data_IF_781692861041
#
_entry.id   IF_781692861041
#
_cell.length_a   1.000
_cell.length_b   1.000
_cell.length_c   1.000
_cell.angle_alpha   90.00
_cell.angle_beta   90.00
_cell.angle_gamma   90.00
#
_symmetry.space_group_name_H-M   'P 1'
#
loop_
_entity.id
_entity.type
_entity.pdbx_description
1 polymer ?
#
# COMPACT_ATOMS: atom_id res chain seq x y z
N UNK A 1 -2.60 -13.58 -9.46
CA UNK A 1 -1.66 -14.37 -11.11
C UNK A 1 -0.60 -13.26 -11.19
N UNK A 2 0.19 -13.83 -11.82
CA UNK A 2 2.03 -13.09 -12.03
C UNK A 2 1.84 -13.06 -14.05
N UNK A 3 1.35 -12.33 -14.59
CA UNK A 3 1.83 -12.26 -16.32
C UNK A 3 0.67 -13.24 -16.51
N UNK A 4 -0.58 -13.18 -15.87
CA UNK A 4 -1.77 -14.07 -16.53
C UNK A 4 -1.07 -16.04 -16.39
N UNK A 5 -0.12 -16.16 -15.12
CA UNK A 5 0.06 -17.72 -14.91
C UNK A 5 -0.27 -17.68 -13.17
N UNK A 6 -0.38 -18.39 -13.27
CA UNK A 6 -0.46 -19.17 -11.46
C UNK A 6 0.61 -19.37 -11.35
N UNK A 7 1.60 -18.56 -9.85
CA UNK A 7 2.22 -19.07 -9.54
C UNK A 7 2.18 -19.30 -8.08
N UNK A 8 1.94 -20.77 -7.41
CA UNK A 8 2.62 -21.29 -6.60
C UNK A 8 3.90 -20.38 -4.99
N UNK A 9 3.05 -19.75 -4.26
CA UNK A 9 3.92 -18.85 -3.20
C UNK A 9 4.74 -20.43 -2.34
N UNK A 10 5.36 -20.04 -1.42
CA UNK A 10 5.86 -21.23 -0.32
C UNK A 10 4.45 -21.60 0.55
N UNK A 11 5.04 -23.10 0.70
CA UNK A 11 3.70 -23.69 1.36
C UNK A 11 3.90 -24.24 2.34
N UNK A 12 3.36 -24.41 3.26
CA UNK A 12 3.07 -24.95 5.13
C UNK A 12 2.56 -26.30 5.22
N UNK A 13 2.76 -27.68 5.10
CA UNK A 13 2.35 -28.22 5.78
C UNK A 13 1.55 -28.09 7.58
N UNK A 14 0.49 -28.72 7.43
CA UNK A 14 -0.22 -28.52 9.53
C UNK A 14 -0.05 -29.70 9.48
N UNK A 15 0.36 -29.78 11.32
CA UNK A 15 0.78 -31.69 11.78
C UNK A 15 -0.22 -31.36 12.84
N UNK A 16 -1.55 -31.87 13.30
CA UNK A 16 -2.16 -31.73 14.32
C UNK A 16 -1.44 -32.59 15.58
N UNK A 17 -1.90 -31.78 16.63
CA UNK A 17 -1.56 -32.52 18.16
C UNK A 17 -2.07 -33.84 18.44
N UNK A 18 -1.48 -34.84 18.93
CA UNK A 18 -2.23 -36.17 19.62
C UNK A 18 -3.54 -36.39 20.10
N UNK A 19 -4.51 -36.47 19.92
CA UNK A 19 -5.49 -36.73 20.34
C UNK A 19 -6.66 -35.16 19.93
N UNK A 20 -6.37 -34.95 18.93
CA UNK A 20 -6.98 -34.08 18.49
C UNK A 20 -7.67 -34.53 16.97
N UNK A 21 -8.86 -34.14 16.23
CA UNK A 21 -9.54 -34.40 15.30
C UNK A 21 -9.34 -33.17 14.05
N UNK A 22 -8.45 -31.87 14.35
CA UNK A 22 -8.04 -31.24 13.61
C UNK A 22 -6.58 -30.93 13.84
N UNK A 23 -5.93 -30.23 12.76
CA UNK A 23 -5.08 -29.63 12.30
C UNK A 23 -4.53 -28.32 12.61
N UNK A 24 -5.78 -27.61 13.05
CA UNK A 24 -5.69 -26.06 12.83
C UNK A 24 -4.76 -25.54 13.85
N UNK A 25 -4.24 -24.50 14.05
CA UNK A 25 -2.85 -23.37 14.47
C UNK A 25 -3.54 -23.47 15.96
N UNK A 26 -4.93 -22.92 16.05
CA UNK A 26 -5.48 -22.31 16.74
C UNK A 26 -6.05 -23.68 18.10
N UNK A 27 -5.89 -24.79 17.18
CA UNK A 27 -5.73 -26.22 18.40
C UNK A 27 -4.66 -26.63 18.57
N UNK A 28 -3.39 -25.65 18.57
CA UNK A 28 -2.27 -26.01 18.90
C UNK A 28 -0.96 -26.88 17.88
N UNK A 29 -1.85 -26.91 16.94
CA UNK A 29 -0.76 -27.26 15.11
C UNK A 29 0.28 -26.44 15.02
N UNK A 30 0.71 -27.05 14.40
CA UNK A 30 2.31 -26.73 14.14
C UNK A 30 2.27 -27.20 12.61
N UNK A 31 3.03 -26.22 12.36
CA UNK A 31 3.01 -25.94 10.79
C UNK A 31 4.94 -26.22 10.44
N UNK A 32 4.78 -26.52 9.63
CA UNK A 32 6.21 -26.71 8.51
C UNK A 32 6.26 -26.38 7.34
N UNK A 33 7.65 -25.70 6.94
CA UNK A 33 7.46 -25.41 6.03
C UNK A 33 8.15 -26.40 4.44
N UNK A 34 8.01 -26.39 3.54
CA UNK A 34 7.74 -27.27 2.56
C UNK A 34 8.36 -26.47 1.11
N UNK A 35 9.85 -27.38 1.28
CA UNK A 35 10.88 -27.32 0.13
C UNK A 35 10.06 -27.45 -1.09
N UNK A 36 10.65 -27.22 -2.30
CA UNK A 36 10.10 -27.26 -3.72
C UNK A 36 10.16 -28.55 -4.25
N UNK A 37 10.91 -29.31 -3.95
CA UNK A 37 11.46 -30.92 -3.88
C UNK A 37 10.13 -31.58 -3.20
N UNK A 38 9.00 -31.18 -2.04
CA UNK A 38 8.57 -32.12 -1.17
C UNK A 38 9.08 -32.43 0.44
N UNK A 39 10.01 -32.24 0.06
CA UNK A 39 10.59 -32.17 1.72
C UNK A 39 10.55 -31.06 2.73
N UNK A 40 10.24 -31.40 4.11
CA UNK A 40 10.22 -30.22 4.99
C UNK A 40 11.26 -29.80 5.19
N UNK A 41 11.49 -28.21 6.21
CA UNK A 41 12.07 -27.90 6.45
C UNK A 41 12.32 -28.40 8.19
N UNK A 42 13.47 -28.34 8.68
CA UNK A 42 14.08 -28.73 9.39
C UNK A 42 13.74 -28.60 11.11
N UNK A 43 12.47 -27.40 10.98
CA UNK A 43 11.59 -27.42 12.06
C UNK A 43 10.47 -27.04 11.65
N UNK A 44 9.30 -26.53 12.67
CA UNK A 44 8.12 -26.42 12.56
C UNK A 44 7.70 -25.26 13.80
N UNK A 45 6.77 -24.50 13.35
CA UNK A 45 6.34 -23.39 14.54
C UNK A 45 4.79 -23.51 14.71
N UNK A 46 4.67 -23.17 16.02
CA UNK A 46 3.24 -22.66 16.04
C UNK A 46 2.79 -21.46 15.69
N UNK A 47 1.44 -21.14 15.94
CA UNK A 47 0.86 -20.02 15.67
C UNK A 47 1.54 -18.79 16.20
N UNK A 48 2.09 -19.01 17.88
CA UNK A 48 2.51 -18.18 18.65
C UNK A 48 4.25 -17.98 18.40
N UNK A 49 4.52 -18.74 17.16
CA UNK A 49 5.94 -18.67 17.10
C UNK A 49 7.01 -19.28 17.67
N UNK A 50 6.91 -20.52 18.61
CA UNK A 50 7.09 -21.23 19.53
C UNK A 50 7.40 -22.07 18.00
N UNK A 51 9.25 -22.64 18.33
CA UNK A 51 9.76 -23.52 17.52
C UNK A 51 9.83 -24.83 18.07
N UNK A 52 9.75 -25.91 16.85
CA UNK A 52 10.14 -27.06 17.09
C UNK A 52 10.47 -27.72 16.00
N UNK A 53 11.66 -28.71 16.37
CA UNK A 53 12.55 -29.53 15.98
C UNK A 53 11.88 -30.68 15.19
N UNK A 54 11.35 -31.44 16.61
CA UNK A 54 10.58 -32.33 16.54
C UNK A 54 9.16 -32.38 16.95
N UNK A 55 8.54 -32.98 16.28
CA UNK A 55 6.93 -32.47 16.98
C UNK A 55 6.56 -33.23 18.31
N UNK A 56 5.62 -32.33 18.71
CA UNK A 56 4.93 -33.20 20.02
C UNK A 56 4.64 -34.66 19.85
N UNK A 57 4.26 -35.33 18.65
CA UNK A 57 3.98 -36.41 18.67
C UNK A 57 5.44 -37.56 18.54
N UNK A 58 7.01 -36.83 18.13
CA UNK A 58 7.62 -37.36 17.67
C UNK A 58 8.24 -37.88 16.81
N UNK A 59 7.07 -36.53 15.21
CA UNK A 59 7.70 -36.85 14.12
C UNK A 59 8.95 -35.70 14.14
N UNK A 60 10.20 -36.33 13.54
CA UNK A 60 11.27 -35.01 13.03
C UNK A 60 11.07 -34.77 11.89
N UNK A 61 10.92 -33.18 11.57
CA UNK A 61 10.65 -32.33 10.49
C UNK A 61 11.47 -32.38 9.22
N UNK A 62 13.24 -32.62 9.62
CA UNK A 62 13.90 -33.01 8.85
C UNK A 62 14.08 -34.16 8.00
N UNK A 63 13.15 -35.34 8.77
CA UNK A 63 12.56 -36.59 7.87
C UNK A 63 11.78 -36.40 7.46
N UNK A 64 10.98 -35.32 7.29
CA UNK A 64 9.91 -35.28 6.33
C UNK A 64 9.45 -34.93 5.20
N UNK A 65 8.45 -35.10 4.90
CA UNK A 65 8.50 -35.45 2.83
C UNK A 65 7.12 -35.60 3.01
N UNK A 66 6.62 -34.79 1.49
CA UNK A 66 5.11 -34.27 1.58
C UNK A 66 4.97 -35.33 -0.04
N UNK A 67 4.04 -36.50 0.12
CA UNK A 67 4.61 -37.17 -1.45
C UNK A 67 3.40 -36.76 -2.42
N UNK A 68 3.93 -36.51 -3.50
CA UNK A 68 3.16 -36.41 -4.46
C UNK A 68 2.92 -34.43 -4.70
N UNK A 69 4.03 -33.75 -3.84
CA UNK A 69 3.90 -32.49 -3.68
C UNK A 69 3.80 -31.64 -4.91
N UNK A 70 4.32 -31.69 -5.98
CA UNK A 70 4.13 -31.47 -7.64
C UNK A 70 2.66 -31.58 -8.23
N UNK A 71 2.71 -32.56 -7.81
CA UNK A 71 0.58 -32.79 -7.98
C UNK A 71 -0.06 -31.79 -7.67
N UNK A 72 0.13 -31.71 -6.37
CA UNK A 72 -0.44 -30.65 -5.70
C UNK A 72 -0.25 -29.17 -6.02
N UNK A 73 0.83 -29.00 -5.98
CA UNK A 73 0.97 -27.46 -6.77
C UNK A 73 0.43 -27.59 -7.90
N UNK A 74 0.44 -28.32 -9.03
CA UNK A 74 -0.30 -28.70 -10.35
C UNK A 74 -1.77 -28.11 -10.21
N UNK A 75 -2.20 -28.98 -8.91
CA UNK A 75 -3.72 -28.74 -8.72
C UNK A 75 -4.12 -27.33 -8.24
N UNK A 76 -3.18 -27.13 -7.30
CA UNK A 76 -3.99 -25.76 -6.96
C UNK A 76 -3.21 -24.33 -8.25
N UNK A 77 -2.57 -24.63 -9.80
CA UNK A 77 -2.33 -23.60 -10.38
C UNK A 77 -3.45 -23.85 -11.39
N UNK A 78 -3.98 -24.82 -11.78
CA UNK A 78 -5.20 -25.24 -12.35
C UNK A 78 -6.72 -24.80 -11.42
N UNK A 79 -6.70 -25.01 -10.36
CA UNK A 79 -7.81 -24.11 -9.69
C UNK A 79 -8.10 -22.60 -9.58
N UNK A 80 -6.61 -22.39 -9.05
CA UNK A 80 -6.76 -20.79 -9.18
C UNK A 80 -6.99 -20.29 -10.97
N UNK A 81 -6.78 -20.66 -11.38
CA UNK A 81 -7.01 -20.72 -13.03
C UNK A 81 -8.37 -20.60 -13.14
N UNK A 82 -8.81 -21.19 -12.54
CA UNK A 82 -10.80 -20.90 -12.72
C UNK A 82 -11.10 -20.18 -11.61
N UNK A 83 -10.31 -19.11 -11.12
CA UNK A 83 -11.27 -17.60 -10.04
C UNK A 83 -10.34 -16.93 -10.22
N UNK A 84 -9.49 -16.25 -11.41
CA UNK A 84 -8.63 -15.53 -12.01
C UNK A 84 -8.77 -14.18 -11.45
N UNK A 85 -10.32 -13.84 -10.56
CA UNK A 85 -10.29 -12.49 -10.15
C UNK A 85 -10.14 -12.39 -8.84
N UNK A 86 -9.31 -13.48 -7.90
CA UNK A 86 -8.23 -13.37 -6.54
C UNK A 86 -6.78 -13.15 -7.03
N UNK A 87 -6.17 -11.58 -7.32
CA UNK A 87 -4.65 -12.14 -7.11
C UNK A 87 -3.78 -12.99 -6.26
N UNK A 88 -4.42 -13.54 -5.27
CA UNK A 88 -3.95 -14.10 -3.91
C UNK A 88 -4.93 -14.97 -3.12
N UNK A 89 -4.93 -16.11 -3.55
CA UNK A 89 -5.63 -17.00 -2.65
C UNK A 89 -4.62 -18.02 -2.12
N UNK A 90 -4.55 -18.58 -0.10
CA UNK A 90 -4.68 -19.27 -0.21
C UNK A 90 -5.62 -21.03 -0.21
N UNK A 91 -5.04 -21.99 -0.24
CA UNK A 91 -5.23 -22.85 -0.99
C UNK A 91 -4.96 -24.46 0.24
N UNK A 92 -5.85 -25.10 0.61
CA UNK A 92 -6.06 -25.76 1.60
C UNK A 92 -6.02 -27.41 0.94
N UNK A 93 -5.10 -28.11 0.59
CA UNK A 93 -5.11 -29.22 -0.16
C UNK A 93 -4.34 -30.43 0.84
N UNK A 94 -5.49 -31.76 0.58
CA UNK A 94 -4.57 -32.88 1.30
C UNK A 94 -4.51 -34.18 0.28
N UNK A 95 -3.50 -34.67 0.98
CA UNK A 95 -2.77 -35.84 0.00
C UNK A 95 -3.65 -37.26 0.19
N UNK A 96 -4.44 -37.94 -0.27
CA UNK A 96 -5.16 -39.08 -0.12
C UNK A 96 -4.47 -40.17 -0.24
N UNK A 97 -4.84 -41.77 0.15
CA UNK A 97 -4.14 -42.93 0.57
C UNK A 97 -3.84 -43.15 -0.92
N UNK A 98 -4.46 -42.68 -1.60
CA UNK A 98 -4.02 -43.04 -3.20
C UNK A 98 -2.86 -42.42 -3.75
N UNK A 99 -2.54 -41.40 -2.82
CA UNK A 99 -1.23 -39.80 -3.18
C UNK A 99 -1.90 -38.90 -4.28
N UNK A 100 -3.01 -39.04 -4.34
CA UNK A 100 -4.24 -37.96 -5.13
C UNK A 100 -3.94 -36.48 -4.31
N UNK A 101 -3.81 -35.61 -4.68
CA UNK A 101 -4.59 -33.79 -4.15
C UNK A 101 -5.80 -33.83 -4.15
N UNK A 102 -6.78 -33.51 -2.90
CA UNK A 102 -7.51 -33.38 -2.51
C UNK A 102 -7.59 -32.07 -2.21
N UNK A 103 -8.83 -30.72 -3.12
CA UNK A 103 -9.20 -29.50 -2.32
C UNK A 103 -9.93 -30.06 -1.45
N UNK A 104 -9.72 -29.09 -0.18
CA UNK A 104 -10.24 -28.95 1.01
C UNK A 104 -11.22 -27.78 0.63
N UNK A 105 -10.30 -26.57 0.78
CA UNK A 105 -11.10 -25.36 0.81
C UNK A 105 -10.07 -23.93 0.07
N UNK A 106 -11.02 -23.41 -0.20
CA UNK A 106 -9.85 -21.76 -0.36
C UNK A 106 -9.98 -20.55 0.33
N UNK A 107 -9.41 -19.98 0.56
CA UNK A 107 -9.58 -18.67 1.35
C UNK A 107 -8.62 -17.14 0.60
N UNK A 108 -9.75 -16.44 0.21
CA UNK A 108 -9.05 -15.22 -0.10
C UNK A 108 -9.14 -13.99 0.28
N UNK A 109 -9.28 -14.01 1.52
CA UNK A 109 -9.14 -13.16 2.91
C UNK A 109 -8.71 -13.53 4.22
N UNK A 110 -8.44 -12.50 4.32
CA UNK A 110 -7.45 -12.93 6.04
C UNK A 110 -6.67 -13.82 6.29
N UNK A 111 -6.15 -14.87 5.55
CA UNK A 111 -5.15 -15.85 5.44
C UNK A 111 -4.12 -15.43 6.15
N UNK A 112 -3.62 -15.93 7.26
CA UNK A 112 -2.58 -16.02 8.24
C UNK A 112 -0.65 -15.69 7.59
N UNK A 113 -0.79 -14.54 7.12
CA UNK A 113 0.82 -14.98 6.66
C UNK A 113 1.87 -14.99 7.79
N UNK A 114 1.83 -15.38 9.03
CA UNK A 114 2.68 -15.16 9.78
C UNK A 114 3.11 -16.42 10.15
N UNK A 115 2.48 -17.84 9.83
CA UNK A 115 2.74 -18.78 10.06
C UNK A 115 3.54 -19.19 8.62
N UNK A 116 3.57 -18.47 7.85
CA UNK A 116 4.44 -18.71 6.45
C UNK A 116 5.31 -17.73 6.30
N UNK A 117 5.72 -16.80 7.20
CA UNK A 117 6.57 -16.33 7.13
C UNK A 117 7.58 -17.03 8.20
N UNK A 118 7.22 -17.17 9.20
CA UNK A 118 8.21 -18.28 10.60
C UNK A 118 8.42 -19.46 9.85
N UNK A 119 7.81 -19.97 8.53
CA UNK A 119 8.47 -21.36 8.34
C UNK A 119 9.27 -21.06 7.02
N UNK A 120 8.65 -20.16 6.47
CA UNK A 120 9.61 -20.14 4.72
C UNK A 120 10.15 -18.38 4.67
N UNK A 121 9.79 -17.59 5.80
CA UNK A 121 10.73 -15.84 5.52
C UNK A 121 9.71 -15.31 4.74
N UNK A 122 9.99 -14.60 4.10
CA UNK A 122 8.56 -13.11 3.31
C UNK A 122 8.42 -13.96 2.48
N UNK A 123 6.71 -14.46 2.50
CA UNK A 123 5.95 -14.80 1.95
C UNK A 123 5.94 -14.53 0.03
N UNK A 124 6.09 -13.27 0.09
CA UNK A 124 5.88 -12.61 -1.26
C UNK A 124 7.29 -12.61 -2.00
N UNK A 125 8.08 -12.44 -1.23
CA UNK A 125 9.98 -12.68 -1.70
C UNK A 125 9.89 -11.68 -2.76
N UNK A 126 10.56 -12.16 -3.73
CA UNK A 126 10.94 -11.47 -4.55
C UNK A 126 9.62 -10.27 -5.54
N UNK A 127 8.22 -11.10 -5.60
CA UNK A 127 6.95 -10.69 -5.48
C UNK A 127 6.14 -9.38 -5.08
N UNK A 128 6.96 -9.55 -4.01
CA UNK A 128 6.25 -8.59 -3.03
C UNK A 128 5.70 -6.84 -3.40
N UNK A 129 7.00 -6.00 -4.10
CA UNK A 129 6.36 -5.13 -4.38
C UNK A 129 4.83 -4.81 -5.27
N UNK A 130 5.50 -6.13 -6.63
CA UNK A 130 4.44 -6.18 -7.55
C UNK A 130 3.09 -6.62 -7.06
N UNK A 131 3.06 -7.65 -6.03
CA UNK A 131 1.77 -8.01 -5.17
C UNK A 131 0.95 -6.44 -4.58
N UNK A 132 2.06 -6.19 -4.30
CA UNK A 132 1.17 -4.95 -3.27
C UNK A 132 0.94 -3.78 -4.35
N UNK A 133 1.81 -3.70 -5.22
CA UNK A 133 1.42 -2.78 -6.24
C UNK A 133 0.23 -3.26 -7.17
N UNK A 134 -0.06 -4.30 -7.92
CA UNK A 134 -1.70 -4.97 -8.58
C UNK A 134 -2.96 -4.96 -7.25
N UNK A 135 -2.19 -5.37 -5.74
CA UNK A 135 -3.30 -5.04 -4.76
C UNK A 135 -4.09 -3.77 -4.88
N UNK A 136 -2.81 -3.19 -4.76
CA UNK A 136 -3.79 -1.25 -4.63
C UNK A 136 -4.37 -0.85 -5.99
N UNK A 137 -3.95 -1.56 -7.23
CA UNK A 137 -4.74 -1.07 -8.99
C UNK A 137 -6.21 -1.97 -8.68
N UNK A 138 -6.12 -3.00 -7.91
CA UNK A 138 -7.21 -3.79 -8.06
C UNK A 138 -7.93 -3.49 -7.05
N UNK A 139 -7.68 -2.81 -5.77
CA UNK A 139 -8.42 -2.38 -4.81
C UNK A 139 -9.08 -0.82 -5.47
N UNK A 140 -8.75 -0.07 -6.61
CA UNK A 140 -9.45 0.73 -7.09
C UNK A 140 -10.32 0.25 -8.27
N UNK A 141 -9.91 -0.91 -8.60
CA UNK A 141 -10.71 -1.77 -9.85
C UNK A 141 -12.44 -2.00 -9.32
N UNK A 142 -12.12 -2.57 -8.05
CA UNK A 142 -13.17 -3.95 -7.12
C UNK A 142 -14.13 -3.29 -6.42
N UNK A 143 -14.21 -1.72 -6.69
CA UNK A 143 -15.67 -0.94 -6.03
C UNK A 143 -14.98 -1.58 -4.04
N UNK A 144 -14.04 -1.78 -3.70
CA UNK A 144 -13.93 -1.21 -2.40
C UNK A 144 -14.04 -0.04 -2.51
N UNK A 145 -14.76 0.36 -1.20
CA UNK A 145 -14.91 1.64 -0.35
C UNK A 145 -13.93 2.52 -0.09
N UNK A 146 -13.95 3.09 -1.48
CA UNK A 146 -12.60 4.30 -1.78
C UNK A 146 -12.81 5.60 -0.06
N UNK A 147 -11.69 5.75 0.62
CA UNK A 147 -11.60 6.82 1.44
C UNK A 147 -12.31 8.18 0.81
N UNK A 148 -12.98 8.15 -0.56
CA UNK A 148 -13.51 9.17 -0.92
C UNK A 148 -14.81 8.97 -1.93
N UNK A 149 -15.72 9.78 -2.69
CA UNK A 149 -16.41 10.28 -3.26
C UNK A 149 -15.86 10.34 -4.87
N UNK A 150 -15.69 10.01 -5.84
CA UNK A 150 -15.59 10.31 -7.47
C UNK A 150 -17.02 10.65 -7.98
N UNK A 151 -16.83 11.49 -8.98
CA UNK A 151 -17.62 11.97 -10.47
C UNK A 151 -16.76 11.76 -11.85
N UNK A 152 -17.07 10.97 -12.62
CA UNK A 152 -16.14 10.55 -14.13
C UNK A 152 -17.05 11.89 -15.11
N UNK A 153 -16.49 12.76 -15.19
CA UNK A 153 -16.61 13.82 -16.70
C UNK A 153 -15.41 13.93 -17.68
N UNK A 154 -16.13 13.84 -18.88
CA UNK A 154 -15.24 13.99 -19.66
C UNK A 154 -14.03 12.83 -20.22
N UNK A 155 -14.60 11.45 -20.11
CA UNK A 155 -13.34 10.12 -19.48
C UNK A 155 -12.32 10.50 -18.50
N UNK A 156 -12.51 11.60 -17.74
CA UNK A 156 -11.60 11.85 -16.62
C UNK A 156 -12.05 12.02 -15.02
N UNK A 157 -11.87 11.44 -14.40
CA UNK A 157 -12.18 11.17 -12.64
C UNK A 157 -11.71 12.58 -11.69
N UNK A 158 -12.48 12.75 -10.92
CA UNK A 158 -12.79 14.13 -10.20
C UNK A 158 -13.06 13.30 -8.37
N UNK A 159 -11.62 13.94 -7.79
CA UNK A 159 -12.22 12.82 -6.70
C UNK A 159 -13.30 14.12 -5.36
N UNK A 160 -13.89 13.87 -4.48
CA UNK A 160 -14.88 14.65 -3.49
C UNK A 160 -14.81 14.08 -2.50
N UNK A 161 -15.81 14.22 -1.46
CA UNK A 161 -16.16 13.99 0.00
C UNK A 161 -15.16 12.71 0.55
N UNK A 162 -13.85 13.00 0.60
CA UNK A 162 -12.86 12.17 1.47
C UNK A 162 -13.41 11.73 2.88
N UNK A 163 -13.09 10.19 3.28
CA UNK A 163 -13.95 10.38 4.59
C UNK A 163 -13.06 10.74 5.59
N UNK A 164 -13.72 11.04 6.58
CA UNK A 164 -12.78 11.70 8.02
C UNK A 164 -12.20 10.51 8.98
N UNK A 165 -12.51 9.32 8.56
CA UNK A 165 -11.90 8.22 9.37
C UNK A 165 -10.86 7.84 8.33
N UNK A 166 -10.20 8.00 7.72
CA UNK A 166 -9.10 7.68 6.83
C UNK A 166 -7.60 8.18 7.31
N UNK A 167 -6.79 7.26 7.59
CA UNK A 167 -5.44 7.74 8.35
C UNK A 167 -4.09 7.85 7.34
N UNK A 168 -4.53 6.98 6.17
CA UNK A 168 -3.51 6.82 4.69
C UNK A 168 -3.79 6.79 3.81
N UNK A 169 -4.37 8.28 2.79
CA UNK A 169 -4.76 7.97 2.02
C UNK A 169 -4.01 7.61 1.01
N UNK A 170 -4.40 6.87 -0.35
CA UNK A 170 -3.76 6.72 -1.51
C UNK A 170 -4.68 6.61 -2.68
N UNK A 171 -4.42 7.73 -3.34
CA UNK A 171 -4.79 8.59 -4.79
C UNK A 171 -4.50 8.07 -5.70
N UNK A 172 -5.27 6.74 -6.85
CA UNK A 172 -4.84 6.23 -7.61
C UNK A 172 -4.37 6.56 -8.67
N UNK A 173 -3.94 5.96 -9.55
CA UNK A 173 -3.89 7.01 -11.27
C UNK A 173 -4.99 6.54 -12.06
N UNK A 174 -6.17 5.72 -11.41
CA UNK A 174 -7.18 5.36 -12.32
C UNK A 174 -8.21 5.03 -11.32
N UNK A 175 -9.33 5.23 -11.89
CA UNK A 175 -10.73 4.69 -10.89
C UNK A 175 -11.60 4.53 -12.05
N UNK A 176 -12.04 3.46 -12.08
CA UNK A 176 -13.09 2.89 -13.47
C UNK A 176 -12.48 3.10 -14.74
N UNK A 177 -11.10 2.16 -14.90
CA UNK A 177 -10.48 3.12 -16.22
C UNK A 177 -9.92 4.53 -16.74
N UNK A 178 -10.60 4.92 -15.83
CA UNK A 178 -10.52 6.82 -16.36
C UNK A 178 -9.26 7.07 -15.64
N UNK A 179 -8.45 8.29 -15.65
CA UNK A 179 -7.33 8.73 -15.32
C UNK A 179 -7.73 9.96 -14.50
N UNK A 180 -7.74 9.68 -12.81
CA UNK A 180 -8.29 10.89 -11.85
C UNK A 180 -7.20 12.03 -12.16
N UNK A 181 -7.74 13.21 -11.97
CA UNK A 181 -7.13 14.28 -13.01
C UNK A 181 -7.37 15.74 -12.02
N UNK A 182 -8.48 15.30 -11.36
CA UNK A 182 -8.80 16.59 -9.68
C UNK A 182 -8.88 16.23 -8.92
N UNK A 183 -8.34 16.72 -7.30
CA UNK A 183 -9.18 16.56 -6.29
C UNK A 183 -10.22 17.79 -6.04
N UNK A 184 -11.06 17.69 -6.01
CA UNK A 184 -12.18 18.93 -5.79
C UNK A 184 -11.56 19.41 -4.30
N UNK A 185 -12.72 20.57 -4.65
CA UNK A 185 -12.32 21.48 -3.79
C UNK A 185 -12.89 20.95 -2.57
N UNK A 186 -12.37 21.54 -1.23
CA UNK A 186 -12.62 20.92 0.17
C UNK A 186 -12.54 19.01 0.27
N UNK A 187 -12.54 18.44 -0.42
CA UNK A 187 -12.47 17.09 -0.76
C UNK A 187 -11.91 15.96 0.94
N UNK A 188 -10.74 16.54 1.52
CA UNK A 188 -10.46 15.76 2.44
C UNK A 188 -10.89 17.31 3.37
N UNK A 189 -11.10 17.87 3.25
CA UNK A 189 -11.14 19.21 4.49
C UNK A 189 -11.26 18.58 5.46
N UNK A 190 -11.05 18.95 6.75
CA UNK A 190 -10.92 18.42 8.20
C UNK A 190 -11.04 17.25 8.27
N UNK A 191 -10.20 16.48 7.62
CA UNK A 191 -9.65 15.18 7.68
C UNK A 191 -8.67 14.97 8.95
N UNK A 192 -9.26 14.90 10.57
CA UNK A 192 -8.31 15.43 12.18
C UNK A 192 -7.54 13.49 11.66
N UNK A 193 -7.68 13.35 11.17
CA UNK A 193 -7.12 11.34 11.36
C UNK A 193 -6.53 11.10 10.61
N UNK A 194 -6.04 12.03 9.16
CA UNK A 194 -5.22 11.77 7.97
C UNK A 194 -4.02 12.24 8.58
N UNK A 195 -2.95 11.10 8.17
CA UNK A 195 -1.40 11.27 8.84
C UNK A 195 -0.53 11.18 7.65
N UNK A 196 -1.30 10.25 6.32
CA UNK A 196 -0.15 10.42 5.38
C UNK A 196 -1.30 10.25 4.27
N UNK A 197 -0.49 10.84 2.89
CA UNK A 197 -1.69 10.72 1.91
C UNK A 197 -0.28 10.59 0.48
N UNK A 198 -0.58 9.19 -0.58
CA UNK A 198 0.41 9.10 -1.84
C UNK A 198 -0.98 9.55 -2.89
N UNK A 199 0.16 10.09 -3.73
CA UNK A 199 -0.69 10.36 -4.70
C UNK A 199 -0.28 9.98 -5.83
N UNK A 200 -1.02 8.90 -6.77
CA UNK A 200 -0.11 8.17 -7.97
C UNK A 200 -0.31 9.12 -8.91
N UNK A 201 -1.76 9.62 -8.90
CA UNK A 201 -2.47 10.52 -10.36
C UNK A 201 -1.44 11.55 -10.56
N UNK A 202 -1.53 11.65 -12.06
CA UNK A 202 -0.99 12.90 -12.40
C UNK A 202 -2.20 13.84 -12.22
N UNK A 203 -2.21 14.87 -11.54
CA UNK A 203 -3.23 16.00 -11.67
C UNK A 203 -3.08 17.06 -12.24
N UNK A 204 -4.44 17.71 -13.06
CA UNK A 204 -4.32 18.94 -13.15
C UNK A 204 -4.30 19.85 -11.91
N UNK A 205 -5.26 19.73 -11.06
CA UNK A 205 -5.28 20.38 -9.48
C UNK A 205 -5.10 19.63 -8.49
N UNK A 206 -4.73 20.40 -7.58
CA UNK A 206 -5.35 19.56 -6.11
C UNK A 206 -5.92 21.02 -5.65
N UNK A 207 -7.49 20.88 -5.58
CA UNK A 207 -8.86 22.16 -5.44
C UNK A 207 -8.81 22.99 -3.86
N UNK A 208 -9.04 23.72 -4.73
CA UNK A 208 -9.21 24.68 -3.06
C UNK A 208 -9.56 23.80 -1.76
N UNK A 209 -8.71 24.27 -0.84
CA UNK A 209 -9.03 23.59 0.79
C UNK A 209 -9.30 22.25 0.73
N UNK A 210 -8.38 21.46 -0.46
CA UNK A 210 -8.69 20.17 -1.11
C UNK A 210 -8.66 19.05 0.88
N UNK A 211 -7.04 19.92 1.27
CA UNK A 211 -6.80 19.41 2.46
C UNK A 211 -6.46 19.80 3.72
N UNK A 212 -7.69 21.29 3.50
CA UNK A 212 -7.37 22.20 4.56
C UNK A 212 -7.73 21.56 6.12
N UNK A 213 -6.63 21.97 7.18
CA UNK A 213 -7.24 21.46 8.53
C UNK A 213 -6.76 20.13 8.44
N UNK A 214 -6.04 19.20 7.67
CA UNK A 214 -5.88 18.46 8.39
C UNK A 214 -4.59 18.49 8.85
N UNK A 215 -4.85 18.59 10.17
CA UNK A 215 -3.87 18.61 11.35
C UNK A 215 -3.16 17.66 11.99
N UNK A 216 -3.45 16.26 11.69
CA UNK A 216 -1.85 15.74 12.00
C UNK A 216 -1.42 15.09 10.09
N UNK A 217 -1.53 15.51 9.43
CA UNK A 217 -0.59 15.31 7.85
C UNK A 217 0.47 15.32 8.08
N UNK A 218 1.31 14.59 8.12
CA UNK A 218 2.90 14.37 8.89
C UNK A 218 3.24 14.37 7.24
N UNK A 219 3.03 13.64 6.24
CA UNK A 219 3.35 13.44 4.94
C UNK A 219 2.64 13.37 3.96
N UNK A 220 3.27 14.58 2.84
CA UNK A 220 2.88 13.69 1.29
C UNK A 220 3.74 13.53 0.63
N UNK A 221 3.27 12.61 -0.83
CA UNK A 221 4.33 11.83 -1.20
C UNK A 221 3.44 11.90 -3.01
N UNK A 222 4.23 12.74 -4.06
CA UNK A 222 3.45 12.62 -5.31
C UNK A 222 4.60 11.59 -6.01
N UNK A 223 3.84 10.76 -6.04
CA UNK A 223 4.55 9.89 -7.24
C UNK A 223 4.73 10.37 -9.05
N UNK A 224 3.53 11.40 -9.32
CA UNK A 224 3.17 11.80 -10.31
C UNK A 224 3.19 13.41 -10.73
N UNK A 225 3.17 13.86 -11.73
CA UNK A 225 3.16 15.30 -11.64
C UNK A 225 1.83 16.08 -11.03
N UNK A 226 1.73 17.05 -10.56
CA UNK A 226 0.43 17.97 -10.43
C UNK A 226 0.92 19.16 -10.54
N UNK A 227 -0.45 20.13 -11.36
CA UNK A 227 0.15 20.96 -11.84
C UNK A 227 0.05 22.24 -11.29
N UNK A 228 -1.08 21.89 -10.68
CA UNK A 228 -1.70 23.40 -9.59
C UNK A 228 -1.88 22.80 -8.52
N UNK A 229 -1.37 23.83 -7.43
CA UNK A 229 -1.67 23.33 -5.98
C UNK A 229 -2.45 24.76 -5.81
N UNK A 230 -3.65 24.95 -5.72
CA UNK A 230 -4.79 25.70 -5.42
C UNK A 230 -4.58 26.75 -4.35
N UNK A 231 -5.44 27.60 -4.00
CA UNK A 231 -5.59 28.44 -2.82
C UNK A 231 -5.87 27.52 -1.49
N UNK A 232 -4.97 27.62 -0.43
CA UNK A 232 -5.21 26.87 1.03
C UNK A 232 -5.32 25.67 0.94
N UNK A 233 -4.72 24.74 -0.22
CA UNK A 233 -4.72 23.49 -0.42
C UNK A 233 -4.58 22.33 0.83
N UNK A 234 -3.69 23.06 1.31
CA UNK A 234 -2.64 22.23 2.63
C UNK A 234 -2.91 23.45 3.81
N UNK A 235 -3.38 24.59 3.66
CA UNK A 235 -3.69 25.63 5.06
C UNK A 235 -3.88 24.59 6.34
N UNK A 236 -3.28 25.25 7.43
CA UNK A 236 -3.12 24.59 8.65
C UNK A 236 -3.30 22.98 8.73
N UNK A 237 -2.19 21.88 7.70
CA UNK A 237 -1.51 21.01 7.97
C UNK A 237 -0.40 21.18 8.88
N UNK A 238 -0.50 21.47 10.06
CA UNK A 238 -0.09 22.09 11.30
C UNK A 238 1.24 20.64 11.84
N UNK A 239 1.35 19.30 11.54
CA UNK A 239 2.27 18.51 11.61
C UNK A 239 2.69 18.35 10.29
N UNK A 240 2.44 18.93 9.44
CA UNK A 240 3.21 18.65 7.90
C UNK A 240 5.05 18.82 8.14
N UNK A 241 5.61 17.87 7.55
CA UNK A 241 7.02 18.19 8.43
C UNK A 241 8.05 18.61 6.84
N UNK A 242 7.42 18.01 5.90
CA UNK A 242 8.21 18.06 4.72
C UNK A 242 7.35 17.87 3.40
N UNK A 243 7.69 18.45 2.39
CA UNK A 243 6.93 18.51 1.21
C UNK A 243 8.28 18.46 -0.11
N UNK A 244 7.69 17.96 -1.00
CA UNK A 244 9.04 17.91 -2.16
C UNK A 244 7.82 17.82 -3.07
N UNK A 245 7.85 19.08 -4.14
CA UNK A 245 6.84 19.46 -5.24
C UNK A 245 7.21 18.58 -6.47
N UNK A 246 6.59 17.85 -6.96
CA UNK A 246 7.17 17.44 -8.79
C UNK A 246 7.09 18.33 -9.22
N UNK A 247 8.11 17.53 -10.27
CA UNK A 247 8.59 18.17 -11.30
C UNK A 247 7.18 18.37 -12.20
N UNK A 248 6.76 19.25 -13.05
CA UNK A 248 5.64 19.77 -14.02
C UNK A 248 4.63 21.04 -13.00
N UNK A 249 4.91 20.80 -11.80
CA UNK A 249 4.00 22.15 -11.20
C UNK A 249 4.70 23.39 -11.87
N UNK A 250 3.77 23.93 -12.30
CA UNK A 250 3.39 25.21 -12.96
C UNK A 250 3.19 26.57 -11.55
N UNK A 251 2.45 25.72 -11.27
CA UNK A 251 1.58 27.11 -9.54
C UNK A 251 1.48 26.84 -8.22
N UNK A 252 1.57 27.61 -7.36
CA UNK A 252 1.49 27.35 -6.36
C UNK A 252 0.58 28.71 -5.49
N UNK A 253 -0.58 28.57 -5.52
CA UNK A 253 -1.39 29.68 -5.12
C UNK A 253 -1.44 30.30 -3.65
N UNK A 254 -2.08 31.33 -3.83
CA UNK A 254 -2.12 32.00 -2.08
C UNK A 254 -2.48 31.19 -0.95
N UNK A 255 -1.90 30.88 0.24
CA UNK A 255 -2.05 30.32 1.21
C UNK A 255 -2.30 28.83 1.50
N UNK A 256 -1.52 28.32 0.44
CA UNK A 256 -1.36 27.22 0.15
C UNK A 256 -0.77 26.34 1.41
N UNK A 257 0.13 26.65 1.41
CA UNK A 257 0.95 26.25 2.88
C UNK A 257 0.72 27.27 4.05
N UNK A 258 -0.51 27.69 4.30
CA UNK A 258 -0.51 29.09 5.40
C UNK A 258 -0.40 28.07 6.63
N UNK A 259 -0.02 28.15 7.84
CA UNK A 259 0.16 27.62 8.86
C UNK A 259 0.32 26.48 9.04
N UNK A 260 1.38 26.11 7.97
CA UNK A 260 1.89 24.68 8.35
C UNK A 260 3.10 25.03 9.52
N UNK A 261 2.75 24.88 10.85
CA UNK A 261 3.63 25.09 12.07
C UNK A 261 5.16 24.09 12.18
N UNK A 262 5.36 23.24 11.49
CA UNK A 262 6.03 22.13 11.65
C UNK A 262 6.55 21.85 10.27
N UNK A 263 6.25 22.78 9.04
CA UNK A 263 7.10 22.77 7.84
C UNK A 263 8.32 22.95 7.52
N UNK A 264 9.42 22.16 7.91
CA UNK A 264 11.00 22.77 8.22
C UNK A 264 11.01 22.73 6.46
N UNK A 265 10.78 21.91 5.60
CA UNK A 265 11.38 22.18 4.11
C UNK A 265 10.49 21.79 3.04
N UNK A 266 10.54 22.61 2.16
CA UNK A 266 9.75 22.20 1.51
C UNK A 266 10.54 22.34 -0.41
N UNK A 267 10.87 21.52 -1.36
CA UNK A 267 11.79 21.51 -2.43
C UNK A 267 10.77 21.77 -3.50
N UNK A 268 11.11 22.76 -4.04
CA UNK A 268 10.27 23.62 -5.09
C UNK A 268 10.74 23.23 -6.47
N UNK A 269 10.10 22.72 -7.97
CA UNK A 269 10.96 22.35 -8.76
C UNK A 269 11.29 23.69 -9.45
N UNK A 270 12.17 23.80 -10.84
CA UNK A 270 12.02 25.67 -11.25
C UNK A 270 11.27 25.18 -12.68
N UNK A 271 10.07 24.01 -12.35
CA UNK A 271 8.75 23.98 -13.36
C UNK A 271 7.73 25.25 -12.46
N UNK A 272 7.92 25.40 -11.53
CA UNK A 272 7.32 26.70 -10.55
C UNK A 272 7.40 27.91 -11.37
N UNK A 273 6.54 28.63 -12.29
CA UNK A 273 7.12 29.35 -12.63
C UNK A 273 6.35 30.81 -11.93
N UNK A 274 5.56 30.45 -10.86
CA UNK A 274 4.49 31.40 -9.99
C UNK A 274 3.94 30.79 -8.64
N UNK A 275 4.55 31.78 -7.67
CA UNK A 275 4.38 31.02 -6.23
C UNK A 275 3.66 32.54 -5.74
N UNK A 276 2.00 32.32 -5.72
CA UNK A 276 1.39 33.82 -5.19
C UNK A 276 1.35 34.22 -4.03
N UNK A 277 1.57 35.65 -3.38
CA UNK A 277 1.79 35.82 -1.94
C UNK A 277 1.07 35.14 -1.37
N UNK A 278 1.42 35.10 -0.22
CA UNK A 278 1.10 34.55 1.42
C UNK A 278 1.14 32.99 1.19
N UNK A 279 1.49 32.51 0.13
CA UNK A 279 1.96 30.64 0.01
C UNK A 279 1.95 30.06 1.25
N UNK A 280 3.29 30.96 2.07
CA UNK A 280 3.67 30.16 2.99
C UNK A 280 3.07 31.01 4.18
N UNK A 281 2.37 31.72 4.46
CA UNK A 281 2.33 32.68 5.67
C UNK A 281 1.93 31.96 6.66
N UNK A 282 2.55 32.41 7.87
CA UNK A 282 2.52 31.93 9.14
C UNK A 282 2.86 30.32 9.07
N UNK A 283 3.82 30.22 8.07
CA UNK A 283 4.96 29.06 8.35
C UNK A 283 6.06 29.28 8.61
N UNK A 284 6.37 29.42 9.71
CA UNK A 284 8.02 30.65 10.28
C UNK A 284 9.18 29.36 10.18
N UNK A 285 9.12 28.40 9.85
CA UNK A 285 10.16 27.60 10.28
C UNK A 285 10.57 26.80 8.82
N UNK A 286 9.62 26.97 7.61
CA UNK A 286 9.91 26.67 6.25
C UNK A 286 10.98 27.25 5.78
N UNK A 287 11.91 26.04 5.02
CA UNK A 287 13.22 26.39 4.57
C UNK A 287 12.64 25.78 2.50
N UNK A 288 12.88 27.04 1.55
CA UNK A 288 12.52 26.59 0.45
C UNK A 288 13.97 26.34 -0.10
N UNK A 289 13.74 24.68 -0.77
CA UNK A 289 14.67 24.42 -1.58
C UNK A 289 14.84 24.37 -2.83
N UNK A 290 15.24 25.12 -3.81
CA UNK A 290 15.18 25.17 -4.78
C UNK A 290 16.64 25.56 -6.25
N UNK A 291 16.38 25.68 -6.93
CA UNK A 291 17.26 26.04 -7.98
C UNK A 291 17.69 27.68 -7.96
N UNK A 292 18.85 28.02 -7.88
CA UNK A 292 19.30 29.21 -8.10
C UNK A 292 18.76 30.03 -9.43
N UNK A 293 18.28 31.11 -9.47
CA UNK A 293 17.43 32.05 -10.47
C UNK A 293 16.17 31.27 -10.54
N UNK A 294 15.41 30.65 -9.87
CA UNK A 294 14.29 30.36 -10.55
C UNK A 294 13.02 31.18 -9.40
N UNK A 295 11.88 31.00 -9.93
CA UNK A 295 10.68 31.92 -9.55
C UNK A 295 10.77 31.45 -7.86
N UNK A 296 11.19 30.29 -7.11
CA UNK A 296 10.68 30.01 -5.98
C UNK A 296 12.14 30.90 -5.14
N UNK A 297 13.42 30.97 -5.47
CA UNK A 297 14.51 31.43 -5.20
C UNK A 297 13.88 33.21 -4.97
N UNK A 298 13.54 33.75 -6.25
CA UNK A 298 12.69 35.47 -6.09
C UNK A 298 11.82 35.54 -4.98
N UNK A 299 10.98 34.24 -5.07
CA UNK A 299 10.02 34.24 -3.83
C UNK A 299 10.46 34.30 -2.48
N UNK A 300 11.28 33.73 -2.15
CA UNK A 300 12.06 33.31 -0.55
C UNK A 300 12.50 34.52 -0.18
N UNK A 301 13.10 34.98 -1.37
CA UNK A 301 14.41 36.45 -0.69
C UNK A 301 13.32 37.60 -0.58
N UNK A 302 12.00 37.83 -1.47
CA UNK A 302 10.98 38.94 -1.27
C UNK A 302 10.09 38.55 0.01
N UNK A 303 10.16 37.43 0.51
CA UNK A 303 9.46 37.02 1.52
C UNK A 303 9.84 36.85 2.55
N UNK A 304 11.16 37.31 2.87
CA UNK A 304 12.63 37.01 3.99
C UNK A 304 12.42 35.44 4.39
N UNK A 305 12.67 34.42 3.26
CA UNK A 305 12.40 32.47 3.93
C UNK A 305 13.66 32.51 3.92
N UNK A 306 13.73 31.45 4.49
CA UNK A 306 14.70 30.68 4.41
C UNK A 306 15.14 29.86 2.92
N UNK A 307 16.16 30.10 2.15
CA UNK A 307 16.11 28.98 1.31
C UNK A 307 17.87 28.56 1.24
N UNK A 308 17.50 27.45 0.42
CA UNK A 308 18.94 26.38 -0.35
C UNK A 308 18.71 25.94 -1.22
N UNK A 309 19.70 26.82 -2.50
CA UNK A 309 20.19 26.69 -3.77
C UNK A 309 20.89 25.47 -4.21
#
# INVERSE_FOLDING_TARGET
>A
MLEGKSTPLPAVVRIGTSGSRVDNFSSGGVGCGVKPDGHLNDCGYTQKGERYDVHPNGFVFSEGFVPNFDKALEAVKRCHMHVPMFGVASWDIAIDADGEPVLIEYNVGGAGIDIHQYNNGPLYGKYRERIIADAFKNYAERGATLDFNYSIARGEATLSNGSKDVHNLIIPELIDGKPVRTIAASAFKNSDKLESAIIEASLSEIGYLAFYNCSKLQQIEFKAPVKTISRSAFNRCTELESVVIPSGCEKICSYAFRTCKKLRQITIPDSVTTIEPDAFLESPNVTICCKKGSAAESYAIENGLKHKT
#
